data_IF_259964441077
#
_entry.id   IF_259964441077
#
_cell.length_a   1.000
_cell.length_b   1.000
_cell.length_c   1.000
_cell.angle_alpha   90.00
_cell.angle_beta   90.00
_cell.angle_gamma   90.00
#
_symmetry.space_group_name_H-M   'P 1'
#
loop_
_entity.id
_entity.type
_entity.pdbx_description
1 polymer ?
#
# COMPACT_ATOMS: atom_id res chain seq x y z
N UNK A 1 -27.87 -24.29 14.86
CA UNK A 1 -27.23 -24.66 13.92
C UNK A 1 -25.82 -24.55 14.24
N UNK A 2 -24.92 -25.15 14.77
CA UNK A 2 -23.74 -25.23 14.87
C UNK A 2 -23.56 -25.37 13.96
N UNK A 3 -22.13 -24.74 12.78
CA UNK A 3 -21.93 -24.13 11.76
C UNK A 3 -20.63 -25.39 12.08
N UNK A 4 -20.14 -26.39 11.01
CA UNK A 4 -18.94 -26.85 10.74
C UNK A 4 -17.89 -25.82 9.91
N UNK A 5 -17.19 -26.06 10.77
CA UNK A 5 -15.91 -24.74 10.28
C UNK A 5 -14.88 -25.67 9.75
N UNK A 6 -14.18 -25.46 8.81
CA UNK A 6 -12.61 -25.63 7.62
C UNK A 6 -11.56 -24.96 7.84
N UNK A 7 -10.44 -25.26 7.97
CA UNK A 7 -8.91 -24.31 8.43
C UNK A 7 -8.41 -24.38 6.51
N UNK A 8 -8.73 -23.02 5.98
CA UNK A 8 -7.86 -22.81 4.72
C UNK A 8 -6.50 -23.05 4.69
N UNK A 9 -6.00 -24.12 3.65
CA UNK A 9 -4.20 -24.31 3.52
C UNK A 9 -3.56 -23.17 3.16
N UNK A 10 -4.46 -22.32 2.35
CA UNK A 10 -3.57 -21.45 1.37
C UNK A 10 -3.65 -19.66 2.43
N UNK A 11 -4.59 -19.77 3.69
CA UNK A 11 -4.56 -18.28 4.56
C UNK A 11 -4.54 -19.29 5.75
N UNK A 12 -4.24 -20.35 6.08
CA UNK A 12 -4.83 -20.66 7.80
C UNK A 12 -5.64 -19.92 8.49
N UNK A 13 -6.89 -20.03 7.75
CA UNK A 13 -7.49 -19.03 8.69
C UNK A 13 -8.74 -19.90 8.48
N UNK A 14 -9.75 -19.98 9.95
CA UNK A 14 -11.28 -20.57 9.74
C UNK A 14 -12.51 -20.21 9.10
N UNK A 15 -12.89 -21.31 8.53
CA UNK A 15 -14.29 -20.65 7.57
C UNK A 15 -14.95 -21.34 7.70
N UNK A 16 -16.37 -21.01 7.46
CA UNK A 16 -17.38 -22.36 7.59
C UNK A 16 -17.32 -22.81 6.45
N UNK A 17 -17.52 -24.13 6.47
CA UNK A 17 -17.97 -25.50 5.63
C UNK A 17 -18.48 -25.40 4.45
N UNK A 18 -19.62 -24.35 4.49
CA UNK A 18 -20.65 -23.72 3.95
C UNK A 18 -20.07 -23.21 2.97
N UNK A 19 -19.16 -22.34 3.06
CA UNK A 19 -18.74 -21.42 2.29
C UNK A 19 -16.81 -21.37 2.15
N UNK A 20 -16.73 -22.74 1.92
CA UNK A 20 -14.93 -23.25 1.95
C UNK A 20 -14.99 -23.25 0.86
N UNK A 21 -15.72 -23.98 -0.21
CA UNK A 21 -15.07 -24.09 -1.55
C UNK A 21 -15.05 -22.79 -2.40
N UNK A 22 -15.71 -21.18 -1.77
CA UNK A 22 -15.74 -20.00 -2.75
C UNK A 22 -14.45 -19.56 -1.93
N UNK A 23 -14.37 -19.44 -0.68
CA UNK A 23 -13.32 -18.87 0.22
C UNK A 23 -11.44 -19.67 -0.78
N UNK A 24 -11.79 -20.70 -0.75
CA UNK A 24 -10.41 -21.94 -1.26
C UNK A 24 -10.42 -21.26 -2.65
N UNK A 25 -11.02 -21.56 -3.62
CA UNK A 25 -10.69 -20.46 -5.43
C UNK A 25 -10.72 -19.30 -4.95
N UNK A 26 -11.37 -18.53 -4.22
CA UNK A 26 -10.42 -17.00 -4.35
C UNK A 26 -9.31 -17.10 -3.39
N UNK A 27 -9.07 -17.26 -2.60
CA UNK A 27 -7.83 -17.85 -1.67
C UNK A 27 -6.28 -18.34 -2.83
N UNK A 28 -6.76 -19.31 -3.09
CA UNK A 28 -5.87 -19.76 -4.34
C UNK A 28 -5.58 -18.51 -4.60
N UNK A 29 -6.38 -17.56 -6.03
CA UNK A 29 -6.41 -17.36 -6.90
C UNK A 29 -5.30 -15.61 -6.14
N UNK A 30 -6.38 -15.36 -4.86
CA UNK A 30 -5.63 -13.77 -4.81
C UNK A 30 -4.63 -14.24 -3.64
N UNK A 31 -4.88 -14.79 -3.01
CA UNK A 31 -3.68 -14.55 -1.35
C UNK A 31 -2.76 -15.31 -1.41
N UNK A 32 -1.46 -15.06 -1.27
CA UNK A 32 -0.48 -15.94 -0.48
C UNK A 32 0.13 -15.08 0.93
N UNK A 33 1.22 -16.46 1.41
CA UNK A 33 1.70 -15.74 2.55
C UNK A 33 3.04 -14.69 2.17
N UNK A 34 2.94 -13.67 2.89
CA UNK A 34 4.55 -13.18 3.57
C UNK A 34 5.43 -13.96 3.62
N UNK A 35 6.95 -14.43 3.19
CA UNK A 35 7.45 -15.09 3.53
C UNK A 35 8.40 -14.61 4.77
N UNK A 36 8.53 -13.46 5.21
CA UNK A 36 8.58 -13.04 6.27
C UNK A 36 7.99 -12.74 7.60
N UNK A 37 6.90 -13.01 7.31
CA UNK A 37 6.04 -12.80 8.63
C UNK A 37 4.37 -13.38 8.47
N UNK A 38 4.64 -14.60 7.15
CA UNK A 38 3.87 -15.42 6.89
C UNK A 38 2.03 -14.74 6.98
N UNK A 39 2.09 -13.54 7.24
CA UNK A 39 0.77 -12.81 7.10
C UNK A 39 0.23 -13.13 5.77
N UNK A 40 -1.03 -13.66 5.49
CA UNK A 40 -1.64 -13.70 4.14
C UNK A 40 -2.12 -12.04 3.55
N UNK A 41 -1.42 -12.36 2.72
CA UNK A 41 -1.71 -10.70 1.63
C UNK A 41 -1.67 -10.81 0.08
N UNK A 42 -3.14 -10.16 -0.31
CA UNK A 42 -3.54 -9.68 -1.65
C UNK A 42 -2.27 -10.11 -2.22
N UNK A 43 -2.07 -10.82 -3.58
CA UNK A 43 -0.99 -10.73 -4.69
C UNK A 43 -0.80 -9.50 -4.90
N UNK A 44 -1.71 -8.72 -5.37
CA UNK A 44 -1.47 -7.19 -5.70
C UNK A 44 -1.15 -6.20 -4.89
N UNK A 45 -1.31 -6.41 -3.37
CA UNK A 45 -0.60 -5.81 -2.29
C UNK A 45 0.64 -6.08 -1.39
N UNK A 46 1.48 -6.87 -2.32
CA UNK A 46 2.46 -7.39 -1.68
C UNK A 46 3.64 -7.01 -1.99
N UNK A 47 3.57 -6.25 -2.79
CA UNK A 47 4.60 -5.28 -2.87
C UNK A 47 4.72 -4.05 -1.86
N UNK A 48 3.54 -3.46 -1.55
CA UNK A 48 3.24 -2.38 -0.62
C UNK A 48 3.51 -2.84 0.81
N UNK A 49 3.18 -4.33 1.14
CA UNK A 49 3.00 -4.68 2.32
C UNK A 49 4.63 -4.97 2.08
N UNK A 50 5.45 -5.69 1.68
CA UNK A 50 6.66 -5.44 1.91
C UNK A 50 7.60 -4.38 2.31
N UNK A 51 6.82 -3.07 1.14
CA UNK A 51 7.70 -1.93 1.27
C UNK A 51 6.88 -1.21 2.84
N UNK A 52 6.03 -1.35 3.57
CA UNK A 52 5.20 -0.66 4.59
C UNK A 52 6.07 -1.32 6.24
N UNK A 53 5.97 -2.49 6.08
CA UNK A 53 6.18 -3.24 7.09
C UNK A 53 8.26 -4.28 7.21
N UNK A 54 8.62 -4.48 5.62
CA UNK A 54 9.51 -5.61 5.91
C UNK A 54 10.88 -4.59 5.35
N UNK A 55 10.43 -3.36 4.73
CA UNK A 55 11.59 -2.25 4.23
C UNK A 55 12.24 -1.54 5.25
N UNK A 56 13.53 -1.79 6.24
CA UNK A 56 14.63 -1.87 6.90
C UNK A 56 15.16 -0.66 6.37
N UNK A 57 14.97 0.68 6.90
CA UNK A 57 15.60 2.10 6.43
C UNK A 57 15.92 2.19 4.88
N UNK A 58 14.85 3.36 4.29
CA UNK A 58 15.23 4.22 3.81
C UNK A 58 14.15 5.12 3.48
N UNK A 59 14.57 5.75 4.90
CA UNK A 59 14.39 7.65 4.83
C UNK A 59 14.05 8.05 3.78
N UNK A 60 13.59 8.09 2.31
CA UNK A 60 13.04 9.19 1.57
C UNK A 60 11.81 8.71 1.42
N UNK A 61 11.10 9.64 1.90
CA UNK A 61 9.45 9.68 0.73
C UNK A 61 9.24 11.13 -0.16
N UNK A 62 10.71 11.62 -0.56
CA UNK A 62 10.86 12.57 -1.32
C UNK A 62 10.89 12.08 -2.87
N UNK A 63 10.23 12.78 -3.58
CA UNK A 63 9.84 12.54 -4.84
C UNK A 63 8.46 11.36 -5.35
N UNK A 64 7.79 11.43 -4.67
CA UNK A 64 6.28 11.70 -5.26
C UNK A 64 6.33 12.93 -6.35
N UNK A 65 7.14 13.22 -7.36
CA UNK A 65 6.82 14.13 -8.07
C UNK A 65 5.71 14.32 -9.50
N UNK A 66 5.53 15.70 -9.17
CA UNK A 66 4.50 16.22 -10.74
C UNK A 66 2.82 15.92 -11.02
N UNK A 67 2.30 17.20 -10.55
CA UNK A 67 2.25 18.80 -11.22
C UNK A 67 1.02 19.47 -10.95
N UNK A 68 1.11 20.66 -10.13
CA UNK A 68 0.52 22.11 -11.56
C UNK A 68 0.25 23.03 -10.83
N UNK A 69 0.88 24.16 -11.54
CA UNK A 69 1.15 25.52 -11.08
C UNK A 69 1.37 26.05 -10.00
N UNK A 70 2.83 26.94 -9.87
CA UNK A 70 3.49 27.75 -9.55
C UNK A 70 2.31 28.77 -9.86
N UNK A 71 1.73 29.39 -9.02
CA UNK A 71 0.75 30.43 -9.47
C UNK A 71 1.65 32.06 -9.10
N UNK A 72 2.69 32.08 -10.24
CA UNK A 72 3.20 33.32 -9.97
C UNK A 72 2.23 34.24 -10.15
N UNK A 73 1.70 34.71 -9.19
CA UNK A 73 1.00 36.34 -9.26
C UNK A 73 0.69 36.64 -7.96
N UNK A 74 1.47 37.81 -7.93
CA UNK A 74 1.69 38.72 -6.95
C UNK A 74 2.16 39.04 -5.34
N UNK A 75 3.25 39.41 -5.52
CA UNK A 75 3.31 40.51 -4.78
C UNK A 75 4.41 41.49 -5.28
N UNK A 76 4.51 42.14 -6.45
CA UNK A 76 5.35 43.39 -7.07
C UNK A 76 5.14 44.62 -5.73
N UNK A 77 6.57 44.78 -4.69
CA UNK A 77 6.68 45.41 -3.88
C UNK A 77 7.92 45.92 -4.12
N UNK A 78 8.84 46.71 -5.56
CA UNK A 78 9.73 47.89 -4.81
C UNK A 78 11.12 47.29 -4.52
N UNK A 79 11.82 46.92 -4.96
CA UNK A 79 13.65 47.10 -5.04
C UNK A 79 13.52 47.32 -6.54
N UNK A 80 13.62 48.67 -6.52
CA UNK A 80 14.51 49.56 -7.77
C UNK A 80 15.00 50.97 -7.34
N UNK A 81 16.52 51.10 -7.04
CA UNK A 81 17.54 51.17 -8.32
C UNK A 81 18.64 51.66 -7.70
N UNK A 82 19.83 50.73 -8.06
CA UNK A 82 20.93 51.95 -8.15
C UNK A 82 21.11 52.62 -9.01
N UNK A 83 21.54 54.12 -8.50
CA UNK A 83 22.37 55.17 -9.22
C UNK A 83 23.49 55.56 -9.06
N UNK A 84 24.76 54.73 -9.63
CA UNK A 84 25.32 55.53 -10.45
C UNK A 84 25.82 57.13 -9.78
N UNK A 85 26.96 57.02 -9.97
CA UNK A 85 27.44 58.48 -9.43
C UNK A 85 28.79 58.73 -8.14
#
# INVERSE_FOLDING_TARGET
MEGDFQVCGNCRRSVASDHFTLHEAHCLRFLVLCPECEEPIPKSKMKEHFENEHQQGREFQLLKGRSTVIITTKSIQKMSTSFIG
#
